data_IF_851558908693
#
_entry.id   IF_851558908693
#
_cell.length_a   1.000
_cell.length_b   1.000
_cell.length_c   1.000
_cell.angle_alpha   90.00
_cell.angle_beta   90.00
_cell.angle_gamma   90.00
#
_symmetry.space_group_name_H-M   'P 1'
#
loop_
_entity.id
_entity.type
_entity.pdbx_description
1 polymer ?
#
# COMPACT_ATOMS: atom_id res chain seq x y z
N UNK A 1 -44.50 -59.87 3.24
CA UNK A 1 -44.92 -58.63 3.60
C UNK A 1 -44.27 -58.58 5.16
N UNK A 2 -43.43 -58.26 5.37
CA UNK A 2 -43.61 -56.78 5.43
C UNK A 2 -42.23 -55.90 6.41
N UNK A 3 -41.95 -55.20 5.71
CA UNK A 3 -41.10 -53.66 6.53
C UNK A 3 -39.75 -53.32 6.74
N UNK A 4 -38.69 -53.51 6.63
CA UNK A 4 -37.41 -52.88 6.78
C UNK A 4 -37.48 -51.20 7.77
N UNK A 5 -36.60 -50.96 8.52
CA UNK A 5 -36.77 -49.58 9.06
C UNK A 5 -35.47 -48.62 8.24
N UNK A 6 -35.61 -48.08 6.96
CA UNK A 6 -34.36 -47.40 6.88
C UNK A 6 -34.27 -46.17 7.80
N UNK A 7 -33.27 -46.16 8.80
CA UNK A 7 -32.58 -44.49 9.75
C UNK A 7 -31.76 -44.06 8.87
N UNK A 8 -32.39 -42.98 8.16
CA UNK A 8 -31.42 -41.95 7.24
C UNK A 8 -30.35 -41.54 8.30
N UNK A 9 -29.08 -41.82 8.41
CA UNK A 9 -27.73 -40.83 8.62
C UNK A 9 -28.09 -39.24 7.85
N UNK A 10 -28.80 -38.20 8.54
CA UNK A 10 -28.18 -37.42 8.28
C UNK A 10 -26.97 -36.82 8.51
N UNK A 11 -26.42 -36.82 8.01
CA UNK A 11 -24.60 -36.21 8.12
C UNK A 11 -24.72 -34.88 8.00
N UNK A 12 -25.30 -33.97 8.76
CA UNK A 12 -24.86 -32.08 8.71
C UNK A 12 -23.48 -32.17 8.25
N UNK A 13 -23.13 -32.26 7.72
CA UNK A 13 -21.43 -31.38 6.94
C UNK A 13 -22.07 -29.97 7.27
N UNK A 14 -21.66 -29.32 8.31
CA UNK A 14 -21.43 -28.14 8.35
C UNK A 14 -20.13 -27.38 7.80
N UNK A 15 -20.28 -26.47 7.30
CA UNK A 15 -19.34 -26.03 5.72
C UNK A 15 -18.48 -25.44 7.09
N UNK A 16 -17.16 -25.94 7.38
CA UNK A 16 -16.58 -25.30 8.05
C UNK A 16 -15.72 -23.94 7.67
N UNK A 17 -16.76 -22.66 8.64
CA UNK A 17 -16.36 -21.34 8.34
C UNK A 17 -14.79 -21.15 7.97
N UNK A 18 -14.79 -20.97 6.71
CA UNK A 18 -13.25 -20.54 6.21
C UNK A 18 -13.36 -19.09 7.21
N UNK A 19 -12.48 -19.04 8.06
CA UNK A 19 -12.25 -18.41 9.01
C UNK A 19 -10.64 -17.19 8.15
N UNK A 20 -11.56 -16.25 7.53
CA UNK A 20 -10.38 -15.44 6.24
C UNK A 20 -9.38 -14.78 7.86
N UNK A 21 -8.24 -15.15 7.54
CA UNK A 21 -7.18 -14.86 8.60
C UNK A 21 -7.25 -13.21 7.78
N UNK A 22 -7.77 -12.36 9.42
CA UNK A 22 -7.70 -11.22 9.32
C UNK A 22 -6.13 -10.75 9.16
N UNK A 23 -5.73 -10.30 7.93
CA UNK A 23 -4.57 -9.91 7.02
C UNK A 23 -4.20 -8.50 8.53
N UNK A 24 -3.03 -8.41 9.21
CA UNK A 24 -2.48 -7.77 9.68
C UNK A 24 -2.27 -6.19 8.74
N UNK A 25 -2.36 -4.85 9.58
CA UNK A 25 -1.92 -3.84 9.15
C UNK A 25 -0.02 -3.78 8.97
N UNK A 26 0.46 -3.34 8.06
CA UNK A 26 1.49 -3.43 8.21
C UNK A 26 2.58 -2.12 9.08
N UNK A 27 3.35 -2.65 9.80
CA UNK A 27 3.88 -1.59 10.77
C UNK A 27 4.26 -0.65 9.76
N UNK A 28 5.31 0.49 10.65
CA UNK A 28 5.78 1.93 10.05
C UNK A 28 7.01 1.40 8.82
N UNK A 29 7.91 0.20 9.29
CA UNK A 29 8.74 0.33 9.10
C UNK A 29 8.53 -1.02 7.73
N UNK A 30 7.70 -1.75 7.61
CA UNK A 30 7.33 -2.41 6.79
C UNK A 30 6.51 -1.53 5.37
N UNK A 31 5.85 -0.91 6.30
CA UNK A 31 5.48 0.50 4.97
C UNK A 31 6.26 1.12 4.21
N UNK A 32 7.43 1.76 5.15
CA UNK A 32 8.47 2.38 4.93
C UNK A 32 9.41 1.23 3.45
N UNK A 33 9.38 -0.03 3.76
CA UNK A 33 9.64 -0.69 2.67
C UNK A 33 8.97 -0.90 1.49
N UNK A 34 7.93 -1.12 1.67
CA UNK A 34 6.92 -1.15 0.60
C UNK A 34 6.65 0.18 -0.53
N UNK A 35 6.62 1.36 0.35
CA UNK A 35 6.66 2.70 -0.15
C UNK A 35 8.17 2.96 -1.12
N UNK A 36 9.41 2.76 -0.38
CA UNK A 36 10.74 2.52 -0.81
C UNK A 36 10.91 2.33 -2.38
N UNK A 37 10.84 0.48 -2.70
CA UNK A 37 10.54 -0.12 -3.07
C UNK A 37 9.62 0.82 -4.55
N UNK A 38 8.10 0.28 -4.37
CA UNK A 38 7.41 1.02 -5.27
C UNK A 38 8.39 2.25 -5.74
N UNK A 39 8.44 3.90 -4.93
CA UNK A 39 8.64 4.86 -5.46
C UNK A 39 10.02 4.68 -6.20
N UNK A 40 10.76 4.10 -6.31
CA UNK A 40 11.95 3.15 -7.12
C UNK A 40 11.73 2.92 -8.23
N UNK A 41 10.79 1.97 -8.16
CA UNK A 41 10.29 1.39 -9.82
C UNK A 41 9.28 2.31 -10.19
N UNK A 42 8.34 3.31 -9.89
CA UNK A 42 7.64 4.29 -9.97
C UNK A 42 7.81 5.60 -10.61
N UNK A 43 8.75 6.17 -9.87
CA UNK A 43 9.66 7.40 -9.98
C UNK A 43 11.31 7.40 -10.52
N UNK A 44 11.30 6.65 -11.37
CA UNK A 44 12.78 6.79 -11.89
C UNK A 44 13.48 8.16 -11.89
N UNK A 45 12.59 9.20 -12.07
CA UNK A 45 12.84 10.70 -12.15
C UNK A 45 13.32 11.15 -10.71
N UNK A 46 13.65 10.19 -10.18
CA UNK A 46 13.77 10.51 -8.22
C UNK A 46 14.56 9.26 -8.22
N UNK A 47 16.08 9.80 -7.59
CA UNK A 47 17.09 8.79 -6.83
C UNK A 47 16.62 8.98 -5.40
N UNK A 48 15.50 8.29 -4.99
CA UNK A 48 15.05 7.98 -3.28
C UNK A 48 16.26 7.41 -2.14
N UNK A 49 16.93 8.31 -1.84
CA UNK A 49 17.71 8.40 -0.44
C UNK A 49 16.34 7.97 0.91
N UNK A 50 15.44 8.50 1.13
CA UNK A 50 14.54 7.59 2.20
C UNK A 50 13.15 8.30 2.20
N UNK A 51 12.63 6.75 2.79
CA UNK A 51 11.20 7.85 3.31
C UNK A 51 10.95 7.09 4.23
N UNK A 52 9.99 7.99 4.98
CA UNK A 52 9.74 7.57 6.37
C UNK A 52 8.00 8.18 6.67
N UNK A 53 7.65 7.37 7.54
CA UNK A 53 5.61 7.86 7.64
C UNK A 53 6.09 8.62 8.91
N UNK A 54 4.90 9.54 8.50
CA UNK A 54 4.41 10.35 9.62
C UNK A 54 3.45 10.70 10.20
N UNK A 55 2.10 9.68 9.37
CA UNK A 55 0.89 9.62 10.22
C UNK A 55 0.48 8.12 9.26
N UNK A 56 -0.38 7.47 9.55
CA UNK A 56 -0.51 6.25 9.06
C UNK A 56 -1.99 6.44 9.52
N UNK A 57 -3.18 6.39 8.63
CA UNK A 57 -4.93 6.15 8.59
C UNK A 57 -5.15 5.04 8.51
N UNK A 58 -5.63 3.94 8.55
CA UNK A 58 -6.28 2.92 8.05
C UNK A 58 -8.24 2.72 7.94
N UNK A 59 -8.46 3.05 6.51
CA UNK A 59 -9.46 2.82 6.28
C UNK A 59 -10.10 1.45 5.37
N UNK A 60 -11.40 0.96 5.95
CA UNK A 60 -11.73 -0.35 5.23
C UNK A 60 -13.11 -0.02 4.59
N UNK A 61 -13.13 -0.29 3.38
CA UNK A 61 -14.00 -0.34 2.55
C UNK A 61 -14.87 -1.24 1.91
N UNK A 62 -15.66 -1.70 2.52
CA UNK A 62 -16.34 -3.44 2.20
C UNK A 62 -15.38 -4.51 2.81
N UNK A 63 -15.01 -5.21 1.54
CA UNK A 63 -13.85 -6.24 1.77
C UNK A 63 -12.58 -5.41 1.22
N UNK A 64 -12.37 -4.42 0.66
CA UNK A 64 -10.79 -3.86 0.38
C UNK A 64 -10.12 -3.05 1.48
N UNK A 65 -9.23 -3.41 1.83
CA UNK A 65 -8.60 -2.68 2.85
C UNK A 65 -7.38 -1.83 1.95
N UNK A 66 -7.63 -0.62 2.68
CA UNK A 66 -6.59 0.24 2.26
C UNK A 66 -5.75 1.40 3.73
N UNK A 67 -4.58 1.26 3.56
CA UNK A 67 -4.27 2.17 4.54
C UNK A 67 -3.75 3.94 3.93
N UNK A 68 -3.95 4.88 4.61
CA UNK A 68 -3.39 5.99 3.74
C UNK A 68 -2.70 6.51 4.86
N UNK A 69 -1.16 7.04 3.90
CA UNK A 69 -0.18 7.09 5.36
C UNK A 69 0.46 8.28 4.61
N UNK A 70 0.82 9.49 5.70
CA UNK A 70 1.69 10.96 5.41
C UNK A 70 2.90 10.24 5.07
N UNK A 71 3.41 10.28 4.53
CA UNK A 71 5.18 10.17 3.98
C UNK A 71 6.10 11.81 3.90
N UNK A 72 7.11 11.48 4.42
CA UNK A 72 8.22 12.31 3.95
C UNK A 72 9.61 11.21 3.22
N UNK A 73 9.76 12.44 1.69
CA UNK A 73 10.68 11.41 0.90
C UNK A 73 11.58 12.15 1.03
N UNK A 74 12.70 11.68 0.99
CA UNK A 74 13.97 12.46 0.72
C UNK A 74 14.21 12.11 -1.04
N UNK A 75 14.68 12.59 -2.07
CA UNK A 75 15.25 12.54 -3.01
C UNK A 75 15.97 13.59 -3.76
N UNK A 76 16.52 12.67 -4.76
CA UNK A 76 17.59 13.59 -5.58
C UNK A 76 16.75 13.39 -6.91
N UNK A 77 16.73 14.66 -7.81
CA UNK A 77 16.30 14.60 -9.11
C UNK A 77 17.17 14.05 -10.16
N UNK A 78 16.68 13.20 -10.79
CA UNK A 78 17.59 12.02 -11.87
C UNK A 78 17.34 12.89 -13.25
N UNK A 79 18.14 12.74 -14.26
CA UNK A 79 18.12 12.97 -15.91
C UNK A 79 16.81 12.82 -16.43
N UNK A 80 15.92 11.83 -15.56
CA UNK A 80 14.72 11.31 -16.35
C UNK A 80 13.59 12.54 -16.07
N UNK A 81 13.85 13.15 -14.86
CA UNK A 81 12.78 14.35 -14.15
C UNK A 81 13.02 15.70 -14.92
N UNK A 82 12.31 16.27 -14.31
CA UNK A 82 12.57 17.83 -15.34
C UNK A 82 13.98 18.71 -14.88
N UNK A 83 14.96 19.33 -15.87
CA UNK A 83 15.97 19.69 -15.68
C UNK A 83 15.90 20.17 -14.27
N UNK A 84 15.34 21.56 -13.94
CA UNK A 84 14.86 22.20 -12.86
C UNK A 84 14.77 21.63 -11.24
N UNK A 85 15.33 19.96 -11.14
CA UNK A 85 15.20 18.98 -10.23
C UNK A 85 16.30 18.40 -10.36
N UNK A 86 17.02 18.46 -11.25
CA UNK A 86 17.93 17.40 -11.62
C UNK A 86 19.10 17.24 -10.99
N UNK A 87 20.24 16.78 -10.20
CA UNK A 87 21.19 16.99 -9.36
C UNK A 87 20.64 17.56 -8.17
N UNK A 88 19.49 18.26 -7.76
CA UNK A 88 18.74 18.72 -6.58
C UNK A 88 18.29 17.64 -5.64
N UNK A 89 18.25 17.73 -4.46
CA UNK A 89 17.90 16.94 -3.50
C UNK A 89 16.62 18.03 -2.84
N UNK A 90 15.33 17.08 -3.23
CA UNK A 90 14.01 17.69 -2.12
C UNK A 90 13.38 16.25 -1.38
N UNK A 91 12.65 17.14 -0.50
CA UNK A 91 11.73 16.68 0.26
C UNK A 91 10.21 17.17 0.18
N UNK A 92 9.93 16.04 -0.79
CA UNK A 92 8.64 15.26 -0.86
C UNK A 92 7.23 15.05 -0.08
N UNK A 93 6.54 15.67 0.42
CA UNK A 93 5.45 15.19 1.52
C UNK A 93 4.05 14.98 0.36
N UNK A 94 3.69 13.82 -0.42
CA UNK A 94 2.57 13.70 -1.02
C UNK A 94 1.43 14.09 -0.25
N UNK A 95 0.26 14.63 -0.40
CA UNK A 95 -1.12 14.65 -0.10
C UNK A 95 -1.45 13.21 0.61
N UNK A 96 -2.13 13.14 1.61
CA UNK A 96 -2.81 12.03 1.87
C UNK A 96 -2.99 11.26 1.58
N UNK A 97 -4.05 11.48 0.82
CA UNK A 97 -4.08 10.28 -0.50
C UNK A 97 -3.29 9.99 -1.46
N UNK A 98 -2.14 10.34 -1.61
CA UNK A 98 -1.44 9.91 -2.59
C UNK A 98 -0.33 8.87 -2.57
N UNK A 99 -0.71 8.55 -0.92
CA UNK A 99 0.51 7.48 -0.08
C UNK A 99 -0.44 6.22 0.16
N UNK A 100 -1.32 5.33 -0.32
CA UNK A 100 -1.53 4.59 -0.32
C UNK A 100 -1.42 3.00 -0.28
N UNK A 101 -1.38 2.14 1.17
CA UNK A 101 -1.30 0.49 0.37
C UNK A 101 -2.37 0.16 0.28
N UNK A 102 -2.68 -0.84 -0.73
CA UNK A 102 -3.75 -1.95 -0.55
C UNK A 102 -3.74 -3.35 -0.47
N UNK A 103 -4.85 -4.24 -0.11
CA UNK A 103 -4.66 -5.81 0.07
C UNK A 103 -4.88 -6.41 -1.27
N UNK A 104 -4.00 -6.64 -1.94
CA UNK A 104 -4.19 -7.57 -3.34
C UNK A 104 -3.90 -8.92 -2.96
N UNK A 105 -4.40 -9.73 -3.01
CA UNK A 105 -4.14 -11.10 -2.81
C UNK A 105 -3.71 -11.89 -1.95
N UNK A 106 -3.74 -11.00 -0.75
CA UNK A 106 -3.47 -10.96 1.16
C UNK A 106 -1.86 -10.50 1.32
N UNK A 107 -1.33 -9.39 0.10
CA UNK A 107 -0.35 -8.62 -0.26
C UNK A 107 -0.34 -7.06 0.43
N UNK A 108 0.22 -6.60 1.14
CA UNK A 108 0.22 -5.37 1.27
C UNK A 108 0.96 -4.74 0.16
N UNK A 109 0.42 -4.08 -0.85
CA UNK A 109 1.22 -3.36 -2.12
C UNK A 109 1.04 -1.73 -2.05
N UNK A 110 2.39 -1.19 -2.65
CA UNK A 110 1.74 0.35 -2.84
C UNK A 110 1.05 0.29 -4.28
N UNK A 111 0.02 1.90 -4.04
CA UNK A 111 -0.57 2.23 -5.05
C UNK A 111 0.08 2.88 -5.97
N UNK A 112 0.52 2.20 -7.44
CA UNK A 112 1.25 2.68 -8.26
C UNK A 112 0.97 3.91 -8.74
N UNK A 113 -0.84 4.41 -9.04
CA UNK A 113 -1.54 5.17 -9.57
C UNK A 113 -0.98 6.68 -8.46
N UNK A 114 -1.15 6.52 -7.02
CA UNK A 114 -0.80 7.74 -6.17
C UNK A 114 0.35 7.97 -6.04
N UNK A 115 1.59 7.27 -6.51
CA UNK A 115 2.47 7.64 -6.46
C UNK A 115 3.06 8.17 -7.42
N UNK A 116 2.55 8.22 -9.09
CA UNK A 116 2.94 8.36 -9.93
C UNK A 116 2.08 9.88 -10.21
N UNK A 117 0.95 10.17 -9.52
CA UNK A 117 0.31 11.31 -9.60
C UNK A 117 0.69 12.46 -8.57
N UNK A 118 1.79 12.42 -7.71
CA UNK A 118 2.15 13.52 -7.01
C UNK A 118 3.24 14.27 -8.01
N UNK A 119 2.36 15.44 -7.48
CA UNK A 119 2.58 17.33 -8.11
C UNK A 119 3.63 17.37 -7.45
N UNK A 120 5.24 17.57 -8.06
CA UNK A 120 6.40 18.10 -7.34
C UNK A 120 6.37 19.62 -7.27
N UNK A 121 5.84 20.27 -7.82
CA UNK A 121 5.81 21.60 -7.99
C UNK A 121 5.12 22.34 -6.44
N UNK A 122 4.16 21.43 -6.06
CA UNK A 122 3.13 21.69 -4.74
C UNK A 122 3.75 20.65 -3.62
N UNK A 123 4.39 19.30 -3.93
CA UNK A 123 4.75 18.78 -3.25
C UNK A 123 6.25 18.18 -2.44
N UNK A 124 6.82 18.80 -3.06
CA UNK A 124 7.92 18.94 -2.89
C UNK A 124 8.81 20.05 -2.60
N UNK A 125 9.52 20.11 -2.10
CA UNK A 125 10.39 21.91 -1.17
C UNK A 125 11.56 20.68 -1.28
N UNK A 126 13.12 21.92 -2.34
CA UNK A 126 14.50 21.46 -1.92
C UNK A 126 14.71 21.23 -0.59
N UNK A 127 15.56 20.28 -0.16
CA UNK A 127 16.12 19.77 0.70
C UNK A 127 17.67 20.11 0.69
N UNK A 128 18.22 20.52 2.18
CA UNK A 128 19.59 20.64 2.21
C UNK A 128 20.02 19.29 2.20
#
# INVERSE_FOLDING_TARGET
MTRLPILLLAAFTFPALAQTKAVTLPTSAQAVALFTDAWKKHRPDFDVQSVQVLKSEPKQHQDRRWVTYKLAITATGTDKGSREMYQKKYRCTPEDYSSVLKLEGGNWIADEKMIKNVNESRDCSPAR
#
